data_IF_457348280136
#
_entry.id   IF_457348280136
#
_cell.length_a   1.000
_cell.length_b   1.000
_cell.length_c   1.000
_cell.angle_alpha   90.00
_cell.angle_beta   90.00
_cell.angle_gamma   90.00
#
_symmetry.space_group_name_H-M   'P 1'
#
loop_
_entity.id
_entity.type
_entity.pdbx_description
1 polymer ?
#
# COMPACT_ATOMS: atom_id res chain seq x y z
N UNK A 1 -6.09 12.35 2.87
CA UNK A 1 -5.54 12.38 1.65
C UNK A 1 -4.06 12.02 1.61
N UNK A 2 -3.33 10.87 1.68
CA UNK A 2 -1.93 11.01 1.60
C UNK A 2 -1.50 11.59 0.41
N UNK A 3 -0.89 12.69 0.29
CA UNK A 3 -0.42 13.91 -0.64
C UNK A 3 0.80 13.11 -1.18
N UNK A 4 0.60 12.58 -2.95
CA UNK A 4 1.96 12.16 -3.20
C UNK A 4 3.08 13.30 -3.70
N UNK A 5 4.02 12.92 -3.83
CA UNK A 5 5.17 13.53 -4.95
C UNK A 5 5.54 12.86 -5.72
N UNK A 6 6.37 14.25 -6.96
CA UNK A 6 6.80 13.58 -7.88
C UNK A 6 7.89 13.63 -7.92
N UNK A 7 8.71 12.54 -8.13
CA UNK A 7 10.18 12.21 -8.15
C UNK A 7 11.37 12.01 -9.52
N UNK A 8 11.55 12.02 -9.69
CA UNK A 8 12.83 11.65 -10.71
C UNK A 8 13.70 10.82 -10.21
N UNK A 9 13.66 9.43 -11.22
CA UNK A 9 14.50 8.18 -10.84
C UNK A 9 15.89 8.17 -11.83
N UNK A 10 16.52 7.43 -11.03
CA UNK A 10 18.20 7.81 -12.35
C UNK A 10 18.79 6.37 -11.38
N UNK A 11 18.13 5.43 -11.77
CA UNK A 11 18.82 4.45 -10.68
C UNK A 11 20.16 4.00 -11.32
N UNK A 12 21.04 3.63 -10.23
CA UNK A 12 22.33 2.61 -10.45
C UNK A 12 21.91 1.57 -10.28
N UNK A 13 22.34 1.05 -11.59
CA UNK A 13 22.60 -0.80 -11.52
C UNK A 13 23.20 -0.94 -10.10
N UNK A 14 22.80 -2.32 -9.61
CA UNK A 14 23.22 -3.27 -8.21
C UNK A 14 23.84 -4.36 -9.05
N UNK A 15 22.45 -5.61 -9.12
CA UNK A 15 22.81 -6.74 -9.38
C UNK A 15 21.59 -7.46 -10.63
N UNK A 16 21.58 -8.26 -11.32
CA UNK A 16 20.60 -8.61 -11.87
C UNK A 16 19.91 -10.27 -11.75
N UNK A 17 18.71 -10.76 -11.41
CA UNK A 17 18.39 -11.55 -11.21
C UNK A 17 17.07 -12.49 -12.50
N UNK A 18 18.00 -13.51 -12.73
CA UNK A 18 16.75 -14.44 -13.74
C UNK A 18 16.06 -15.55 -13.27
N UNK A 19 14.86 -14.98 -14.20
CA UNK A 19 13.46 -15.93 -13.41
C UNK A 19 12.90 -16.00 -14.97
N UNK A 20 11.70 -16.95 -14.92
CA UNK A 20 10.64 -17.36 -15.85
C UNK A 20 9.37 -17.46 -15.62
N UNK A 21 8.21 -16.98 -16.21
CA UNK A 21 6.98 -16.73 -16.04
C UNK A 21 6.97 -18.42 -16.10
N UNK A 22 5.58 -18.40 -14.92
CA UNK A 22 5.28 -19.68 -14.75
C UNK A 22 3.80 -19.89 -15.52
N UNK A 23 3.51 -18.62 -16.03
CA UNK A 23 2.17 -19.10 -16.79
C UNK A 23 1.80 -17.73 -17.95
N UNK A 24 1.06 -18.32 -18.87
CA UNK A 24 0.59 -17.24 -19.72
C UNK A 24 0.37 -15.97 -18.89
N UNK A 25 0.43 -14.53 -19.16
CA UNK A 25 -0.14 -13.37 -19.00
C UNK A 25 -0.30 -12.36 -19.80
N UNK A 26 -1.20 -11.49 -19.81
CA UNK A 26 -0.90 -9.97 -20.55
C UNK A 26 -0.66 -9.09 -19.84
N UNK A 27 0.52 -8.62 -19.59
CA UNK A 27 0.90 -6.76 -19.41
C UNK A 27 0.52 -6.14 -19.83
N UNK A 28 0.14 -4.87 -19.21
CA UNK A 28 -0.04 -3.31 -19.84
C UNK A 28 1.62 -3.29 -20.40
N UNK A 29 1.93 -2.50 -21.78
CA UNK A 29 3.19 -2.28 -22.41
C UNK A 29 2.50 -0.86 -22.10
N UNK A 30 4.09 0.24 -21.84
CA UNK A 30 3.86 1.71 -22.51
C UNK A 30 4.58 1.74 -24.48
N UNK A 31 3.66 2.45 -24.54
CA UNK A 31 3.21 3.18 -26.00
C UNK A 31 4.83 2.55 -26.99
N UNK A 32 6.42 2.70 -26.06
CA UNK A 32 7.53 2.61 -26.53
C UNK A 32 8.02 1.75 -26.87
N UNK A 33 7.16 0.16 -26.06
CA UNK A 33 7.28 -1.16 -26.12
C UNK A 33 6.92 -1.52 -27.26
N UNK A 34 5.90 -0.94 -27.80
CA UNK A 34 4.78 -1.69 -28.82
C UNK A 34 5.55 -1.57 -30.58
N UNK A 35 6.33 -0.62 -30.52
CA UNK A 35 7.00 -0.73 -32.11
C UNK A 35 8.26 -1.81 -32.15
N UNK A 36 8.25 -2.93 -31.34
CA UNK A 36 9.27 -3.93 -31.70
C UNK A 36 9.22 -5.19 -31.59
N UNK A 37 7.50 -5.15 -31.92
CA UNK A 37 6.82 -6.67 -32.04
C UNK A 37 6.54 -7.38 -33.31
N UNK A 38 7.08 -8.49 -33.60
CA UNK A 38 6.56 -9.13 -35.12
C UNK A 38 4.64 -9.63 -35.16
N UNK A 39 4.24 -9.42 -36.45
CA UNK A 39 3.10 -9.45 -36.47
C UNK A 39 2.41 -10.43 -36.02
N UNK A 40 2.60 -11.23 -35.09
CA UNK A 40 1.53 -12.56 -35.02
C UNK A 40 1.12 -12.82 -33.08
N UNK A 41 0.95 -12.05 -32.43
CA UNK A 41 0.38 -11.87 -30.69
C UNK A 41 0.00 -10.67 -30.78
N UNK A 42 -1.26 -10.80 -30.05
CA UNK A 42 -1.79 -10.62 -29.15
C UNK A 42 -0.75 -8.84 -28.53
N UNK A 43 -1.25 -7.86 -28.78
CA UNK A 43 -0.19 -6.94 -28.36
C UNK A 43 -0.12 -7.17 -26.57
N UNK A 44 1.01 -7.31 -25.72
CA UNK A 44 1.19 -7.85 -24.23
C UNK A 44 1.08 -8.94 -23.96
N UNK A 45 1.11 -9.79 -24.74
CA UNK A 45 1.00 -11.36 -24.26
C UNK A 45 2.82 -12.18 -23.75
N UNK A 46 2.45 -12.31 -23.16
CA UNK A 46 3.84 -13.25 -22.06
C UNK A 46 3.85 -14.71 -22.02
N UNK A 47 4.23 -15.11 -22.63
CA UNK A 47 4.52 -17.15 -22.68
C UNK A 47 5.17 -17.63 -21.97
N UNK A 48 4.50 -18.52 -21.26
CA UNK A 48 4.92 -19.24 -20.21
C UNK A 48 6.38 -19.93 -20.56
N UNK A 49 7.33 -19.79 -19.77
CA UNK A 49 8.60 -19.79 -19.84
C UNK A 49 9.51 -18.96 -20.48
N UNK A 50 8.85 -17.87 -20.56
CA UNK A 50 9.73 -16.71 -20.94
C UNK A 50 10.49 -16.31 -19.79
N UNK A 51 11.79 -15.93 -20.20
CA UNK A 51 12.98 -15.66 -19.38
C UNK A 51 12.51 -14.01 -18.77
N UNK A 52 12.52 -14.00 -17.94
CA UNK A 52 12.17 -12.80 -16.95
C UNK A 52 13.52 -12.03 -16.67
N UNK A 53 14.14 -10.95 -16.13
CA UNK A 53 15.37 -10.66 -15.86
C UNK A 53 14.64 -9.80 -15.40
N UNK A 54 14.64 -9.51 -13.83
CA UNK A 54 14.79 -8.20 -12.79
C UNK A 54 16.01 -7.84 -12.20
N UNK A 55 16.15 -6.50 -12.38
CA UNK A 55 16.88 -5.67 -12.60
C UNK A 55 17.40 -4.89 -10.89
N UNK A 56 18.05 -5.18 -9.83
CA UNK A 56 18.35 -4.68 -8.60
C UNK A 56 18.85 -3.47 -8.59
N UNK A 57 18.18 -2.35 -8.59
CA UNK A 57 18.96 -1.11 -9.03
C UNK A 57 18.95 0.47 -7.53
N UNK A 58 19.69 1.10 -7.61
CA UNK A 58 19.33 2.07 -6.14
C UNK A 58 19.06 3.17 -6.55
N UNK A 59 18.42 4.49 -6.03
CA UNK A 59 18.29 5.24 -6.05
C UNK A 59 17.94 6.09 -4.90
N UNK A 60 18.52 6.95 -4.11
CA UNK A 60 18.30 7.88 -3.32
C UNK A 60 16.92 9.01 -3.30
N UNK A 61 16.24 8.54 -4.18
CA UNK A 61 14.70 9.27 -4.25
C UNK A 61 13.94 8.44 -3.95
N UNK A 62 14.22 6.77 -3.79
CA UNK A 62 13.29 5.98 -3.07
C UNK A 62 13.46 6.18 -1.86
N UNK A 63 12.36 5.69 -1.19
CA UNK A 63 11.97 6.33 0.54
C UNK A 63 12.62 5.34 1.41
N UNK A 64 13.51 5.75 2.24
CA UNK A 64 14.77 4.57 2.93
C UNK A 64 13.47 3.29 3.88
N UNK A 65 13.73 2.13 4.07
CA UNK A 65 13.09 1.81 5.10
C UNK A 65 12.86 2.67 6.38
N UNK A 66 11.72 2.54 7.01
CA UNK A 66 11.46 3.11 8.22
C UNK A 66 12.46 2.55 9.47
N UNK A 67 12.73 2.97 10.23
CA UNK A 67 14.03 2.87 11.31
C UNK A 67 13.20 1.36 12.22
N UNK A 68 13.94 0.41 12.29
CA UNK A 68 13.83 -1.00 13.38
C UNK A 68 14.80 -1.30 14.03
N UNK A 69 14.17 -2.72 14.65
CA UNK A 69 15.41 -2.74 15.74
C UNK A 69 15.69 -4.02 14.75
N UNK A 70 17.27 -4.55 15.04
CA UNK A 70 17.66 -5.77 14.49
C UNK A 70 17.20 -6.45 14.36
N UNK A 71 16.54 -7.25 15.67
CA UNK A 71 15.58 -8.38 16.20
C UNK A 71 14.22 -8.86 15.00
N UNK A 72 13.78 -7.14 15.21
CA UNK A 72 12.29 -6.78 14.26
C UNK A 72 12.69 -7.21 12.96
N UNK A 73 13.77 -6.79 12.31
CA UNK A 73 14.23 -7.34 10.92
C UNK A 73 14.65 -8.72 10.81
N UNK A 74 15.65 -9.57 11.46
CA UNK A 74 15.92 -10.93 11.33
C UNK A 74 14.25 -11.59 11.59
N UNK A 75 13.32 -11.10 12.10
CA UNK A 75 12.05 -11.49 12.49
C UNK A 75 11.18 -11.17 11.05
N UNK A 76 11.30 -10.04 10.37
CA UNK A 76 10.87 -10.11 9.01
C UNK A 76 11.55 -11.25 7.79
N UNK A 77 12.50 -11.01 7.79
CA UNK A 77 13.75 -11.77 7.16
C UNK A 77 13.55 -13.15 6.92
N UNK A 78 13.08 -13.95 8.20
CA UNK A 78 12.76 -14.94 8.21
C UNK A 78 11.36 -15.22 7.92
N UNK A 79 10.00 -14.29 7.75
CA UNK A 79 8.83 -14.37 7.44
C UNK A 79 8.08 -14.58 8.42
N UNK A 80 8.88 -14.66 10.41
CA UNK A 80 8.10 -14.53 11.35
C UNK A 80 7.40 -13.55 12.07
N UNK A 81 7.64 -12.34 11.33
CA UNK A 81 6.67 -11.10 11.55
C UNK A 81 5.76 -10.52 10.64
N UNK A 82 5.18 -11.52 10.15
CA UNK A 82 4.28 -10.75 8.90
C UNK A 82 2.69 -10.87 10.25
N UNK A 83 2.41 -9.71 11.49
CA UNK A 83 1.66 -9.96 12.22
C UNK A 83 0.98 -7.96 11.25
N UNK A 84 0.25 -8.07 10.52
CA UNK A 84 -0.79 -6.89 10.12
C UNK A 84 -1.29 -5.73 11.03
N UNK A 85 -1.60 -6.73 12.29
CA UNK A 85 -1.88 -5.45 13.30
C UNK A 85 -0.37 -4.57 14.12
N UNK A 86 0.98 -4.58 13.18
CA UNK A 86 1.57 -3.50 13.27
C UNK A 86 1.66 -2.20 12.21
N UNK A 87 1.10 -1.30 12.65
CA UNK A 87 1.42 -0.16 11.67
C UNK A 87 2.86 0.56 11.81
N UNK A 88 3.59 -0.01 12.92
CA UNK A 88 5.10 0.42 12.67
C UNK A 88 5.81 -0.74 12.37
N UNK A 89 5.40 -1.59 11.46
CA UNK A 89 6.14 -2.82 10.91
C UNK A 89 7.42 -2.25 9.70
N UNK A 90 8.52 -3.03 10.28
CA UNK A 90 9.69 -2.69 9.18
C UNK A 90 9.40 -3.29 8.21
N UNK A 91 9.18 -2.32 6.76
CA UNK A 91 9.47 -2.53 5.56
C UNK A 91 10.56 -1.95 4.58
N UNK A 92 10.38 -2.32 3.22
CA UNK A 92 11.70 -2.10 2.29
C UNK A 92 10.46 -1.49 1.53
N UNK A 93 10.72 -0.23 0.73
CA UNK A 93 9.79 0.67 -0.56
C UNK A 93 11.07 -0.18 -1.32
N UNK A 94 10.23 -0.57 -2.64
CA UNK A 94 10.52 -0.87 -3.70
C UNK A 94 9.83 -0.19 -4.94
N UNK A 95 10.65 0.55 -6.09
CA UNK A 95 9.78 0.85 -7.09
C UNK A 95 9.74 -0.09 -8.21
N UNK A 96 8.84 -0.67 -8.53
CA UNK A 96 8.89 -1.51 -9.79
C UNK A 96 8.40 -0.61 -11.19
N UNK A 97 9.76 -1.05 -12.11
CA UNK A 97 9.12 -0.10 -13.96
C UNK A 97 7.76 -1.18 -14.64
N UNK A 98 7.47 -0.18 -15.32
CA UNK A 98 6.89 -1.27 -16.46
C UNK A 98 7.72 -2.37 -16.68
N UNK A 99 7.77 -3.72 -17.59
CA UNK A 99 8.32 -4.46 -18.10
C UNK A 99 8.24 -3.56 -19.25
N UNK A 100 9.77 -4.25 -19.78
CA UNK A 100 10.25 -3.93 -21.72
C UNK A 100 10.67 -5.08 -22.02
N UNK A 101 10.77 -5.04 -23.21
CA UNK A 101 11.31 -6.45 -24.29
C UNK A 101 12.36 -5.86 -24.15
N UNK A 102 13.70 -6.77 -24.36
CA UNK A 102 14.52 -7.11 -24.68
C UNK A 102 15.28 -8.55 -25.19
N UNK A 103 16.26 -9.21 -25.34
CA UNK A 103 16.57 -10.29 -25.71
C UNK A 103 18.14 -10.77 -24.72
N UNK A 104 18.35 -12.06 -24.83
CA UNK A 104 18.67 -12.60 -24.18
C UNK A 104 20.02 -13.16 -24.83
N UNK A 105 21.34 -13.61 -24.19
CA UNK A 105 22.35 -13.50 -24.84
C UNK A 105 22.41 -14.84 -26.12
N UNK A 106 21.81 -15.69 -26.29
CA UNK A 106 21.00 -16.27 -27.36
C UNK A 106 20.52 -15.68 -28.50
N UNK A 107 20.05 -14.38 -28.53
CA UNK A 107 19.04 -12.83 -29.56
C UNK A 107 17.37 -14.06 -29.23
N UNK A 108 16.96 -14.56 -28.02
CA UNK A 108 15.99 -15.10 -27.60
C UNK A 108 15.57 -13.89 -26.54
N UNK A 109 13.83 -13.78 -26.80
CA UNK A 109 12.87 -13.04 -26.14
C UNK A 109 13.11 -13.19 -25.11
N UNK A 110 13.30 -11.72 -23.96
CA UNK A 110 12.88 -11.61 -22.75
C UNK A 110 12.00 -10.49 -22.25
N UNK A 111 11.95 -10.05 -20.86
CA UNK A 111 11.85 -9.25 -20.57
C UNK A 111 12.22 -8.73 -19.20
N UNK A 112 12.73 -7.67 -19.48
CA UNK A 112 13.64 -7.21 -18.19
C UNK A 112 12.48 -6.03 -17.17
N UNK A 113 12.70 -6.29 -15.88
CA UNK A 113 11.67 -5.28 -14.72
C UNK A 113 12.74 -4.64 -13.67
N UNK A 114 12.63 -3.69 -13.82
CA UNK A 114 13.79 -3.23 -13.17
C UNK A 114 12.95 -2.06 -11.52
N UNK A 115 13.69 -3.12 -9.97
CA UNK A 115 13.11 -3.13 -9.04
C UNK A 115 14.17 -1.79 -8.43
N UNK A 116 13.81 -0.69 -7.75
CA UNK A 116 14.29 0.39 -6.97
C UNK A 116 14.53 0.73 -5.80
N UNK A 117 15.11 0.21 -5.03
CA UNK A 117 15.27 0.32 -3.86
C UNK A 117 15.91 1.64 -2.96
N UNK A 118 15.82 1.98 -1.87
CA UNK A 118 16.68 3.44 -1.01
C UNK A 118 18.20 2.54 -1.31
N UNK A 119 19.44 3.45 -1.36
CA UNK A 119 20.97 2.69 -1.12
C UNK A 119 21.12 2.25 0.26
N UNK A 120 20.12 2.87 0.93
CA UNK A 120 20.85 2.39 2.71
C UNK A 120 20.49 1.19 2.92
N UNK A 121 19.92 0.14 1.91
CA UNK A 121 19.86 -1.13 2.26
C UNK A 121 20.98 -2.00 1.29
N UNK A 122 22.02 -1.25 0.62
CA UNK A 122 22.88 -1.99 -0.35
C UNK A 122 23.98 -2.69 0.58
N UNK A 123 24.71 -2.17 1.55
CA UNK A 123 25.91 -2.61 2.40
C UNK A 123 25.33 -4.10 2.90
N UNK A 124 24.10 -3.67 3.58
CA UNK A 124 23.61 -5.34 4.18
C UNK A 124 23.74 -6.33 3.04
N UNK A 125 22.22 -5.99 1.65
CA UNK A 125 22.55 -6.85 0.82
C UNK A 125 23.53 -7.36 0.18
N UNK A 126 24.72 -6.72 0.03
CA UNK A 126 25.84 -6.79 -0.73
C UNK A 126 27.07 -7.64 0.45
N UNK A 127 27.07 -7.91 1.75
CA UNK A 127 27.63 -8.74 2.80
C UNK A 127 26.89 -9.96 3.32
N UNK A 128 25.24 -10.28 2.99
CA UNK A 128 24.74 -10.98 4.25
C UNK A 128 23.68 -11.61 2.97
N UNK A 129 24.21 -13.01 2.46
CA UNK A 129 23.46 -13.57 1.76
C UNK A 129 21.91 -13.97 2.46
N UNK A 130 21.93 -14.36 3.45
CA UNK A 130 20.13 -14.28 3.86
C UNK A 130 19.48 -12.91 3.54
N UNK A 131 20.31 -11.76 3.62
CA UNK A 131 19.41 -10.57 3.54
C UNK A 131 19.17 -10.12 1.97
N UNK A 132 20.28 -10.47 1.05
CA UNK A 132 19.74 -10.78 -0.63
C UNK A 132 19.02 -11.76 -1.00
N UNK A 133 18.93 -12.73 -0.38
CA UNK A 133 17.68 -13.74 -0.68
C UNK A 133 16.49 -13.21 -0.58
N UNK A 134 16.37 -12.14 0.74
CA UNK A 134 14.98 -11.97 1.22
C UNK A 134 14.60 -10.56 0.11
N UNK A 135 16.01 -9.36 -0.27
CA UNK A 135 15.13 -8.77 -1.28
C UNK A 135 15.33 -9.08 -2.78
N UNK A 136 15.84 -10.44 -2.96
CA UNK A 136 15.03 -10.94 -4.33
C UNK A 136 14.12 -11.30 -4.60
N UNK A 137 13.70 -12.32 -3.04
CA UNK A 137 12.37 -12.99 -2.75
C UNK A 137 11.37 -11.44 -2.88
N UNK A 138 11.55 -10.36 -1.87
CA UNK A 138 10.76 -8.78 -1.95
C UNK A 138 10.56 -8.28 -3.83
N UNK A 139 11.61 -8.23 -4.22
CA UNK A 139 11.44 -7.71 -5.67
C UNK A 139 10.62 -8.79 -6.35
N UNK A 140 10.77 -10.22 -6.58
CA UNK A 140 9.89 -10.67 -7.56
C UNK A 140 8.42 -10.87 -7.09
N UNK A 141 8.38 -11.13 -5.52
CA UNK A 141 6.89 -10.21 -4.71
C UNK A 141 5.93 -9.07 -5.47
N UNK A 142 7.34 -8.15 -5.76
CA UNK A 142 6.63 -6.76 -5.58
C UNK A 142 6.33 -7.23 -7.42
N UNK A 143 7.51 -7.28 -8.50
CA UNK A 143 6.80 -7.85 -9.30
C UNK A 143 5.72 -8.32 -9.93
N UNK A 144 5.62 -9.48 -9.15
CA UNK A 144 4.13 -10.40 -9.47
C UNK A 144 2.77 -9.62 -8.90
N UNK A 145 3.15 -8.48 -7.79
CA UNK A 145 2.11 -7.51 -7.63
C UNK A 145 1.64 -6.24 -8.41
N UNK A 146 2.95 -6.24 -8.90
CA UNK A 146 2.68 -4.51 -9.61
C UNK A 146 2.25 -4.99 -11.42
N UNK A 147 2.66 -6.41 -11.67
CA UNK A 147 2.44 -7.01 -12.99
C UNK A 147 0.92 -8.13 -12.99
N UNK A 148 0.79 -8.72 -13.43
CA UNK A 148 -0.08 -9.99 -13.65
C UNK A 148 0.82 -11.62 -13.62
N UNK A 149 1.79 -11.29 -13.76
CA UNK A 149 3.25 -12.53 -13.80
C UNK A 149 3.27 -12.92 -12.48
N UNK A 150 3.54 -14.53 -12.73
CA UNK A 150 3.86 -15.40 -11.72
C UNK A 150 4.86 -15.69 -11.80
N UNK A 151 6.29 -15.75 -11.42
CA UNK A 151 7.52 -15.68 -11.22
C UNK A 151 8.51 -16.97 -10.86
N UNK A 152 9.02 -17.70 -11.33
CA UNK A 152 9.53 -19.27 -11.21
C UNK A 152 10.88 -18.44 -9.61
N UNK A 153 10.44 -19.05 -8.74
CA UNK A 153 11.49 -19.13 -7.44
C UNK A 153 12.96 -19.90 -8.13
N UNK A 154 12.75 -20.87 -8.68
CA UNK A 154 14.06 -21.58 -9.60
C UNK A 154 14.70 -20.11 -10.16
N UNK A 155 15.61 -19.25 -9.71
CA UNK A 155 16.30 -18.10 -10.23
C UNK A 155 17.50 -18.42 -10.75
N UNK A 156 18.75 -18.01 -11.32
CA UNK A 156 19.89 -17.60 -11.74
C UNK A 156 20.48 -16.15 -11.31
N UNK A 157 21.68 -16.11 -10.71
CA UNK A 157 21.82 -14.45 -10.80
C UNK A 157 23.51 -14.34 -11.69
N UNK A 158 23.22 -13.83 -13.04
CA UNK A 158 24.11 -13.79 -14.02
C UNK A 158 25.24 -12.57 -13.43
N UNK A 159 26.34 -13.09 -13.94
CA UNK A 159 27.17 -12.04 -13.26
C UNK A 159 27.43 -10.76 -14.39
N UNK A 160 26.29 -9.67 -14.33
CA UNK A 160 26.23 -8.41 -14.40
C UNK A 160 25.05 -7.68 -13.49
N UNK A 161 25.37 -6.47 -13.23
CA UNK A 161 25.02 -5.27 -12.89
C UNK A 161 23.29 -5.51 -13.12
N UNK A 162 23.13 -5.30 -14.47
CA UNK A 162 21.86 -5.41 -14.85
C UNK A 162 21.86 -5.64 -16.00
N UNK A 163 20.59 -6.03 -16.94
CA UNK A 163 20.27 -6.12 -18.11
C UNK A 163 19.89 -5.00 -18.72
N UNK A 164 20.48 -4.72 -20.13
CA UNK A 164 20.31 -3.26 -19.99
C UNK A 164 20.80 -2.40 -18.98
N UNK A 165 20.31 -0.82 -19.59
CA UNK A 165 20.40 0.29 -18.30
C UNK A 165 19.33 0.44 -17.86
N UNK A 166 19.10 0.59 -16.70
CA UNK A 166 17.94 1.05 -15.84
C UNK A 166 17.23 1.99 -16.00
N UNK A 167 15.76 1.87 -16.61
CA UNK A 167 15.23 3.20 -17.15
C UNK A 167 14.96 4.32 -15.97
N UNK A 168 15.06 5.75 -16.57
CA UNK A 168 15.28 7.10 -15.92
C UNK A 168 13.83 7.67 -15.78
N UNK A 169 12.91 7.46 -15.00
CA UNK A 169 11.33 7.77 -14.97
C UNK A 169 11.49 8.63 -13.48
N UNK A 170 9.85 9.48 -14.17
CA UNK A 170 8.85 10.03 -13.07
C UNK A 170 8.39 9.07 -12.19
N UNK A 171 8.63 9.16 -11.17
CA UNK A 171 7.29 8.13 -10.48
C UNK A 171 6.38 9.49 -9.26
N UNK A 172 5.38 8.84 -9.11
CA UNK A 172 4.67 9.36 -7.76
C UNK A 172 4.64 8.76 -6.77
N UNK A 173 5.23 8.92 -5.50
CA UNK A 173 5.49 8.37 -4.47
C UNK A 173 4.69 9.09 -2.88
N UNK A 174 3.91 8.34 -2.19
CA UNK A 174 3.54 9.12 -1.18
C UNK A 174 3.92 9.19 0.04
N UNK A 175 4.18 10.98 0.45
CA UNK A 175 4.77 11.64 1.23
C UNK A 175 5.07 10.92 2.62
N UNK A 176 3.99 10.20 3.03
CA UNK A 176 4.23 9.35 4.10
C UNK A 176 5.35 8.28 4.39
N UNK A 177 5.49 7.99 3.14
CA UNK A 177 6.90 6.97 3.17
C UNK A 177 8.02 7.12 3.58
N UNK A 178 8.56 8.85 3.65
CA UNK A 178 9.72 9.39 3.80
C UNK A 178 9.80 9.53 5.39
N UNK A 179 10.42 9.43 6.14
CA UNK A 179 10.84 9.65 7.62
C UNK A 179 11.09 11.11 7.80
N UNK A 180 10.55 11.65 8.99
CA UNK A 180 10.47 13.00 9.56
C UNK A 180 12.09 13.96 9.27
N UNK A 181 12.02 14.62 8.32
CA UNK A 181 13.35 15.62 7.97
C UNK A 181 13.68 15.36 7.03
N UNK A 182 13.61 14.40 6.02
CA UNK A 182 14.08 13.91 4.77
C UNK A 182 13.34 15.29 3.66
N UNK A 183 14.40 15.64 2.66
CA UNK A 183 14.10 16.17 1.84
C UNK A 183 12.54 16.41 0.95
N UNK A 184 12.08 15.28 1.04
CA UNK A 184 10.98 15.04 0.31
C UNK A 184 9.39 14.80 1.52
N UNK A 185 9.80 14.95 2.46
CA UNK A 185 8.90 14.87 3.21
C UNK A 185 8.66 16.45 3.95
N UNK A 186 9.04 17.74 3.34
CA UNK A 186 8.66 18.86 3.74
C UNK A 186 6.75 18.83 3.83
N UNK A 187 5.92 18.67 4.49
CA UNK A 187 4.84 19.89 4.09
C UNK A 187 5.26 20.98 3.64
N UNK A 188 4.00 21.16 2.34
CA UNK A 188 4.15 22.12 1.60
C UNK A 188 4.00 23.81 2.30
N UNK A 189 5.15 24.31 2.92
CA UNK A 189 5.52 25.54 3.60
C UNK A 189 5.49 26.16 2.14
N UNK A 190 4.49 26.77 2.01
CA UNK A 190 4.03 28.10 1.06
C UNK A 190 4.74 27.86 -0.52
N UNK A 191 4.07 27.46 -1.46
CA UNK A 191 3.91 27.97 -2.47
C UNK A 191 2.29 28.05 -3.31
N UNK A 192 1.47 29.09 -2.64
CA UNK A 192 0.18 29.21 -3.47
C UNK A 192 0.61 29.25 -5.66
N UNK A 193 0.50 28.71 -5.90
CA UNK A 193 0.73 28.56 -7.29
C UNK A 193 -0.54 29.06 -8.46
N UNK A 194 -1.39 29.70 -7.70
CA UNK A 194 -2.72 30.13 -8.63
C UNK A 194 -2.23 31.94 -8.36
N UNK A 195 -2.39 32.63 -9.10
CA UNK A 195 -1.96 34.30 -8.78
C UNK A 195 -3.93 34.60 -9.36
N UNK A 196 -4.66 34.53 -8.90
CA UNK A 196 -5.68 35.35 -9.21
C UNK A 196 -6.09 36.95 -9.03
N UNK A 197 -6.22 37.77 -9.97
CA UNK A 197 -5.96 38.82 -9.75
C UNK A 197 -6.36 39.65 -8.89
N UNK A 198 -6.31 40.17 -7.89
CA UNK A 198 -7.01 41.26 -7.04
C UNK A 198 -8.29 42.26 -7.43
N UNK A 199 -9.38 42.20 -7.08
CA UNK A 199 -10.39 42.96 -6.67
C UNK A 199 -10.23 43.44 -5.23
N UNK A 200 -10.36 45.07 -4.54
CA UNK A 200 -9.95 45.73 -3.46
C UNK A 200 -11.18 45.47 -2.26
N UNK A 201 -10.66 44.95 -1.35
CA UNK A 201 -10.67 45.34 -0.06
C UNK A 201 -12.44 46.05 0.68
N UNK A 202 -12.68 45.43 1.84
CA UNK A 202 -13.11 46.16 2.75
C UNK A 202 -12.82 45.33 4.12
N UNK A 203 -12.58 46.23 5.20
CA UNK A 203 -11.31 46.15 6.00
C UNK A 203 -12.32 45.53 7.32
N UNK A 204 -11.23 44.44 8.20
CA UNK A 204 -11.33 44.03 9.39
C UNK A 204 -12.22 44.95 10.68
N UNK A 205 -12.28 44.22 11.78
CA UNK A 205 -11.35 43.08 12.50
C UNK A 205 -12.10 42.23 13.75
N UNK A 206 -12.17 40.72 14.09
CA UNK A 206 -11.75 40.23 15.21
C UNK A 206 -11.43 38.76 15.60
N UNK A 207 -10.16 38.50 16.27
CA UNK A 207 -9.99 37.39 17.09
C UNK A 207 -10.32 35.98 16.62
N UNK A 208 -8.54 35.99 16.15
CA UNK A 208 -8.59 34.68 16.67
C UNK A 208 -9.15 33.65 17.86
N UNK A 209 -8.80 32.37 17.38
CA UNK A 209 -9.34 31.11 18.42
C UNK A 209 -8.31 29.91 17.70
N UNK A 210 -7.22 29.79 17.96
CA UNK A 210 -6.80 28.60 18.01
C UNK A 210 -7.19 27.75 18.62
N UNK A 211 -8.17 26.15 18.08
CA UNK A 211 -8.45 25.12 18.12
C UNK A 211 -7.75 24.02 17.34
N UNK A 212 -6.49 23.39 17.46
CA UNK A 212 -5.73 22.41 17.12
C UNK A 212 -6.50 21.04 17.42
N UNK A 213 -7.35 20.46 16.81
CA UNK A 213 -7.75 18.96 16.40
C UNK A 213 -6.92 18.33 15.78
N UNK A 214 -5.98 17.82 16.14
CA UNK A 214 -5.41 16.46 15.37
C UNK A 214 -6.71 15.15 15.27
N UNK A 215 -7.11 15.13 13.90
CA UNK A 215 -8.14 14.37 13.20
C UNK A 215 -7.56 12.67 13.82
N UNK A 216 -8.06 12.40 14.79
CA UNK A 216 -7.67 11.01 15.06
C UNK A 216 -9.04 10.62 14.00
N UNK A 217 -8.47 9.50 12.99
CA UNK A 217 -9.68 8.67 12.05
C UNK A 217 -9.87 7.89 12.61
N UNK A 218 -11.76 6.91 12.63
CA UNK A 218 -12.29 6.26 13.62
C UNK A 218 -11.70 4.70 13.46
N UNK A 219 -11.63 4.05 13.94
CA UNK A 219 -10.96 2.95 13.89
C UNK A 219 -11.97 1.88 14.42
N UNK A 220 -11.69 0.76 13.63
CA UNK A 220 -13.18 -0.66 13.95
C UNK A 220 -12.24 -1.81 14.13
N UNK A 221 -13.27 -2.68 15.16
CA UNK A 221 -12.94 -4.19 15.55
C UNK A 221 -13.67 -5.41 15.17
N UNK A 222 -14.11 -6.22 14.97
CA UNK A 222 -15.23 -7.21 14.91
C UNK A 222 -14.40 -8.49 15.97
N UNK A 223 -15.59 -9.10 16.71
CA UNK A 223 -15.66 -10.76 17.47
C UNK A 223 -16.69 -10.97 17.38
N UNK A 224 -16.60 -12.25 17.09
CA UNK A 224 -17.42 -13.07 17.00
C UNK A 224 -17.71 -13.60 18.28
N UNK A 225 -19.38 -13.53 18.81
CA UNK A 225 -19.83 -13.50 20.19
C UNK A 225 -19.74 -15.47 20.81
N UNK A 226 -19.47 -15.45 21.81
CA UNK A 226 -19.25 -16.96 22.63
C UNK A 226 -20.55 -17.82 21.55
N UNK A 227 -21.57 -17.75 21.41
CA UNK A 227 -22.54 -18.53 21.10
C UNK A 227 -22.37 -18.61 19.73
N UNK A 228 -21.22 -17.57 18.84
CA UNK A 228 -21.37 -17.77 17.16
C UNK A 228 -22.75 -17.58 16.54
N UNK A 229 -23.48 -16.90 17.40
CA UNK A 229 -24.85 -16.54 16.26
C UNK A 229 -24.70 -14.82 16.16
N UNK A 230 -24.08 -14.30 16.55
CA UNK A 230 -23.68 -12.42 16.65
C UNK A 230 -22.70 -12.30 16.47
N UNK A 231 -22.46 -10.99 15.71
CA UNK A 231 -21.06 -10.14 15.97
C UNK A 231 -21.13 -9.06 16.59
N UNK A 232 -20.03 -9.10 17.20
CA UNK A 232 -19.39 -7.87 18.07
C UNK A 232 -19.10 -6.63 17.24
N UNK A 233 -19.18 -5.95 16.93
CA UNK A 233 -18.05 -4.48 16.20
C UNK A 233 -17.78 -3.23 17.44
N UNK A 234 -16.94 -3.07 17.65
CA UNK A 234 -16.17 -1.96 18.13
C UNK A 234 -15.48 -0.66 17.42
N UNK A 235 -16.48 0.58 17.07
CA UNK A 235 -15.78 1.11 16.74
C UNK A 235 -15.29 2.27 17.26
N UNK A 236 -14.07 2.35 17.70
CA UNK A 236 -13.35 3.34 18.51
C UNK A 236 -13.84 5.08 17.46
N UNK A 237 -13.97 5.86 18.39
CA UNK A 237 -14.76 7.67 18.03
C UNK A 237 -13.73 8.48 18.74
N UNK A 238 -12.64 8.68 18.94
CA UNK A 238 -11.55 9.05 20.18
C UNK A 238 -11.98 10.86 20.02
N UNK A 239 -12.93 11.02 19.29
CA UNK A 239 -13.11 12.68 19.21
C UNK A 239 -14.86 13.02 19.23
N UNK A 240 -15.43 11.62 19.31
CA UNK A 240 -16.81 11.91 19.81
C UNK A 240 -17.35 12.07 21.28
N UNK A 241 -17.98 13.54 21.15
CA UNK A 241 -18.64 13.88 22.46
C UNK A 241 -20.07 13.63 22.68
N UNK A 242 -20.64 13.79 23.59
CA UNK A 242 -22.38 13.62 23.86
C UNK A 242 -23.03 14.40 22.94
N UNK A 243 -22.60 15.58 22.89
CA UNK A 243 -22.90 16.46 22.05
C UNK A 243 -23.51 16.21 20.45
N UNK A 244 -22.42 15.33 20.10
CA UNK A 244 -22.66 15.70 19.05
C UNK A 244 -23.42 13.76 18.67
N UNK A 245 -23.76 13.33 19.60
CA UNK A 245 -24.83 11.82 19.32
C UNK A 245 -25.53 12.17 18.84
N UNK A 246 -26.71 13.19 19.33
CA UNK A 246 -28.30 13.67 18.96
C UNK A 246 -28.12 14.07 17.24
N UNK A 247 -27.04 14.29 16.26
CA UNK A 247 -26.50 15.28 15.23
C UNK A 247 -25.97 13.32 14.20
N UNK A 248 -26.05 12.57 15.06
CA UNK A 248 -25.08 11.34 14.27
C UNK A 248 -26.13 10.37 13.87
N UNK A 249 -25.88 9.27 13.00
CA UNK A 249 -26.42 8.47 12.53
C UNK A 249 -25.61 7.13 12.80
N UNK A 250 -26.19 6.16 12.90
CA UNK A 250 -25.93 4.69 13.15
C UNK A 250 -26.58 3.82 12.15
N UNK A 251 -26.50 3.32 11.42
CA UNK A 251 -27.01 2.21 10.17
C UNK A 251 -26.66 1.10 10.61
N UNK A 252 -27.51 -0.15 10.50
CA UNK A 252 -27.36 -1.52 10.77
C UNK A 252 -28.21 -2.03 9.61
N UNK A 253 -27.36 -2.38 8.79
CA UNK A 253 -28.25 -3.57 7.18
C UNK A 253 -27.26 -4.92 7.65
N UNK A 254 -27.87 -5.73 6.49
CA UNK A 254 -27.74 -7.21 7.09
C UNK A 254 -26.21 -7.39 6.03
N UNK A 255 -25.67 -6.75 5.37
CA UNK A 255 -24.29 -6.71 4.94
C UNK A 255 -23.25 -5.39 5.26
N UNK A 256 -24.14 -4.89 6.20
CA UNK A 256 -23.44 -2.72 6.20
C UNK A 256 -23.27 -2.35 6.99
N UNK A 257 -21.88 -1.50 8.34
CA UNK A 257 -22.56 -0.62 9.05
C UNK A 257 -22.01 0.57 8.83
N UNK A 258 -22.96 1.56 8.76
CA UNK A 258 -22.89 3.16 8.33
C UNK A 258 -22.71 3.92 9.96
N UNK A 259 -21.49 4.85 9.74
CA UNK A 259 -21.86 5.61 10.74
C UNK A 259 -21.42 7.06 10.80
N UNK A 260 -22.27 8.16 10.59
CA UNK A 260 -22.27 9.45 10.09
C UNK A 260 -22.10 10.19 10.97
N UNK A 261 -21.36 11.02 11.76
CA UNK A 261 -21.07 11.94 12.57
C UNK A 261 -20.51 13.62 11.94
N UNK A 262 -22.05 14.42 11.34
CA UNK A 262 -21.52 15.42 11.13
C UNK A 262 -19.95 16.37 11.94
N UNK A 263 -19.10 16.72 10.94
CA UNK A 263 -17.74 17.11 10.93
C UNK A 263 -16.49 16.84 11.59
N UNK A 264 -16.78 15.18 11.67
CA UNK A 264 -16.31 14.12 12.36
C UNK A 264 -15.52 13.15 11.90
N UNK A 265 -16.90 12.20 11.18
CA UNK A 265 -16.42 10.67 10.72
C UNK A 265 -17.61 10.71 9.89
N UNK A 266 -16.86 10.07 9.17
CA UNK A 266 -17.53 9.97 8.05
C UNK A 266 -17.33 7.65 7.54
N UNK A 267 -18.22 6.74 7.93
CA UNK A 267 -17.65 5.43 8.28
C UNK A 267 -18.60 4.60 7.93
N UNK A 268 -17.97 3.80 6.30
CA UNK A 268 -18.63 2.96 6.32
C UNK A 268 -18.17 1.17 6.13
N UNK A 269 -18.46 0.44 6.51
CA UNK A 269 -18.40 -0.67 6.32
C UNK A 269 -18.80 -1.70 5.69
N UNK A 270 -18.49 -2.39 4.72
CA UNK A 270 -19.46 -3.23 3.51
C UNK A 270 -18.28 -4.30 3.43
N UNK A 271 -19.61 -5.60 3.55
CA UNK A 271 -19.44 -6.89 3.92
C UNK A 271 -18.96 -7.70 2.85
N UNK A 272 -19.57 -7.13 1.70
CA UNK A 272 -19.67 -7.86 0.52
C UNK A 272 -18.52 -7.49 -0.53
N UNK A 273 -17.80 -6.71 -0.36
CA UNK A 273 -16.49 -6.07 -0.77
C UNK A 273 -15.41 -7.46 -1.60
N UNK A 274 -15.29 -7.98 -3.01
CA UNK A 274 -14.42 -8.46 -3.66
C UNK A 274 -12.83 -8.40 -3.27
N UNK A 275 -11.99 -9.09 -3.79
CA UNK A 275 -10.81 -8.58 -3.35
C UNK A 275 -9.90 -7.28 -4.30
N UNK A 276 -10.94 -7.20 -5.28
CA UNK A 276 -9.94 -6.36 -6.60
C UNK A 276 -11.06 -5.15 -6.81
N UNK A 277 -11.54 -4.32 -5.74
CA UNK A 277 -12.14 -3.03 -5.55
C UNK A 277 -11.19 -2.09 -4.46
N UNK A 278 -10.59 -1.12 -5.21
CA UNK A 278 -9.39 -0.61 -4.53
C UNK A 278 -10.95 0.26 -3.05
N UNK A 279 -10.15 -0.13 -2.05
CA UNK A 279 -10.89 0.49 -0.85
C UNK A 279 -10.92 1.86 -0.49
N UNK A 280 -12.47 2.48 -1.27
CA UNK A 280 -12.50 3.99 -0.28
C UNK A 280 -12.37 4.24 0.67
N UNK A 281 -11.41 4.94 1.13
CA UNK A 281 -11.09 5.90 2.36
C UNK A 281 -11.88 5.36 3.69
N UNK A 282 -12.07 4.34 4.14
CA UNK A 282 -12.53 3.88 5.35
C UNK A 282 -12.36 2.70 6.64
N UNK A 283 -11.62 1.58 5.40
CA UNK A 283 -12.18 0.52 5.57
C UNK A 283 -11.87 -0.89 6.25
N UNK A 284 -10.56 -0.53 7.24
CA UNK A 284 -9.64 -1.10 8.37
C UNK A 284 -10.50 -1.22 9.51
N UNK A 285 -11.11 -2.54 9.66
CA UNK A 285 -11.73 -2.90 10.82
C UNK A 285 -10.60 -3.85 11.24
N UNK A 286 -9.63 -3.62 12.13
CA UNK A 286 -8.99 -4.53 12.63
C UNK A 286 -9.45 -5.49 13.50
N UNK A 287 -8.97 -6.81 13.10
CA UNK A 287 -9.68 -8.09 13.51
C UNK A 287 -9.01 -8.28 15.00
N UNK A 288 -10.48 -8.25 15.89
CA UNK A 288 -10.22 -9.35 16.98
C UNK A 288 -8.97 -10.54 17.44
N UNK A 289 -8.90 -10.56 18.36
CA UNK A 289 -7.59 -11.66 18.57
C UNK A 289 -8.47 -12.99 18.36
N UNK A 290 -7.84 -13.65 17.36
CA UNK A 290 -8.87 -15.00 16.89
C UNK A 290 -9.77 -14.81 15.71
N UNK A 291 -9.60 -13.70 15.10
CA UNK A 291 -10.92 -14.11 13.88
C UNK A 291 -10.32 -13.45 13.07
N UNK A 292 -10.57 -14.16 11.28
CA UNK A 292 -9.74 -13.65 10.73
C UNK A 292 -10.92 -13.19 9.56
N UNK A 293 -10.98 -12.36 8.50
CA UNK A 293 -11.40 -11.63 7.51
C UNK A 293 -12.19 -12.67 6.45
N UNK A 294 -11.83 -13.76 6.36
CA UNK A 294 -11.93 -15.07 5.86
C UNK A 294 -13.12 -15.53 6.80
N UNK A 295 -13.42 -15.18 8.17
CA UNK A 295 -14.51 -15.60 8.89
C UNK A 295 -15.74 -15.10 8.96
N UNK A 296 -15.13 -13.46 8.57
CA UNK A 296 -16.64 -12.53 8.73
C UNK A 296 -17.08 -12.80 7.23
N UNK A 297 -16.43 -13.08 6.78
CA UNK A 297 -17.06 -13.35 4.82
C UNK A 297 -18.02 -14.02 4.81
N UNK A 298 -17.48 -15.26 5.76
CA UNK A 298 -18.47 -16.67 5.79
C UNK A 298 -19.61 -16.47 6.77
N UNK A 299 -19.76 -15.42 7.34
CA UNK A 299 -20.65 -15.54 8.59
C UNK A 299 -22.38 -14.68 7.45
N UNK A 300 -23.18 -15.03 8.40
CA UNK A 300 -24.62 -15.29 7.88
C UNK A 300 -24.70 -13.62 7.84
N UNK A 301 -25.73 -13.13 7.10
CA UNK A 301 -26.74 -11.78 7.32
C UNK A 301 -26.40 -11.22 8.31
N UNK A 302 -26.20 -10.42 9.20
CA UNK A 302 -26.45 -9.43 10.52
C UNK A 302 -28.06 -9.62 10.75
N UNK A 303 -27.95 -9.23 12.02
CA UNK A 303 -29.32 -9.68 12.65
C UNK A 303 -29.71 -8.43 12.86
N UNK A 304 -30.02 -7.72 11.48
CA UNK A 304 -30.59 -6.09 11.88
C UNK A 304 -31.80 -5.86 12.75
N UNK A 305 -32.64 -6.95 13.21
CA UNK A 305 -34.03 -6.69 13.98
C UNK A 305 -33.59 -7.05 15.35
N UNK A 306 -32.31 -7.65 15.56
CA UNK A 306 -31.95 -8.13 16.85
C UNK A 306 -30.34 -7.24 17.24
N UNK A 307 -30.39 -6.24 16.36
CA UNK A 307 -29.12 -5.33 16.42
C UNK A 307 -29.02 -4.69 18.02
N UNK A 308 -27.95 -4.10 18.56
CA UNK A 308 -28.54 -3.44 19.58
C UNK A 308 -26.90 -2.34 19.51
N UNK A 309 -26.86 -1.50 19.19
CA UNK A 309 -25.56 -0.44 19.99
C UNK A 309 -25.57 0.62 20.85
N UNK A 310 -24.45 0.25 21.73
CA UNK A 310 -24.45 1.19 22.72
C UNK A 310 -23.09 2.18 22.54
N UNK A 311 -23.34 3.29 22.80
CA UNK A 311 -22.37 4.58 22.14
C UNK A 311 -21.06 4.70 23.60
N UNK A 312 -20.47 4.71 24.02
CA UNK A 312 -20.01 4.67 24.98
C UNK A 312 -18.57 5.88 24.61
N UNK A 313 -19.19 7.02 25.11
CA UNK A 313 -18.45 8.28 25.19
C UNK A 313 -17.07 8.72 25.74
N UNK A 314 -17.61 8.06 26.69
CA UNK A 314 -16.59 7.95 27.78
C UNK A 314 -15.15 7.11 27.67
N UNK A 315 -15.72 5.68 27.17
CA UNK A 315 -14.66 5.01 26.17
C UNK A 315 -13.80 5.42 24.74
N UNK A 316 -14.81 6.48 24.72
CA UNK A 316 -14.33 6.36 22.88
C UNK A 316 -14.88 5.55 22.05
N UNK A 317 -15.78 4.70 22.20
CA UNK A 317 -16.24 3.98 21.77
C UNK A 317 -17.53 3.16 21.28
N UNK A 318 -18.04 2.87 20.04
CA UNK A 318 -19.41 2.34 19.59
C UNK A 318 -19.29 1.25 19.44
N UNK A 319 -20.14 0.64 20.66
CA UNK A 319 -20.24 -1.28 20.60
C UNK A 319 -21.29 -1.42 19.77
N UNK A 320 -21.23 -2.44 18.94
CA UNK A 320 -22.60 -3.06 17.90
C UNK A 320 -22.89 -4.17 18.21
N UNK A 321 -23.73 -5.04 18.47
CA UNK A 321 -23.85 -6.36 18.66
C UNK A 321 -25.13 -6.56 17.44
N UNK A 322 -24.78 -7.27 16.63
CA UNK A 322 -25.53 -7.62 15.15
C UNK A 322 -25.13 -9.29 15.08
#
# INVERSE_FOLDING_TARGET
>A
MSSSISLTLNPVPGFCVKSSALQQAVVPRTATSLLASAPSDTPGAIPKGLKVFVNIAWDTNVPPPPPGSEDTIQKVIRGQHYNESNSDGWFIPVLVSDPRDDKDKAGKPALVVDCVLNPSVKPRTLKEAHFKAFIIELALQRVESHTTLALSRQISTPNIASKGKPVSRQVLVPRNLFPPGHPHHKSDAKTTLIQELASPTVIAPASKVEWILKSATPTWTWTPTKDHRKIRFIINVPNLTRAQISNSTLDVEPRRVILHVPSLYDLDINLDVAPDTEPTTATYGRLGEGATVTELKRFRDLDVDGAKAEWRVAEKVIVILA
#
